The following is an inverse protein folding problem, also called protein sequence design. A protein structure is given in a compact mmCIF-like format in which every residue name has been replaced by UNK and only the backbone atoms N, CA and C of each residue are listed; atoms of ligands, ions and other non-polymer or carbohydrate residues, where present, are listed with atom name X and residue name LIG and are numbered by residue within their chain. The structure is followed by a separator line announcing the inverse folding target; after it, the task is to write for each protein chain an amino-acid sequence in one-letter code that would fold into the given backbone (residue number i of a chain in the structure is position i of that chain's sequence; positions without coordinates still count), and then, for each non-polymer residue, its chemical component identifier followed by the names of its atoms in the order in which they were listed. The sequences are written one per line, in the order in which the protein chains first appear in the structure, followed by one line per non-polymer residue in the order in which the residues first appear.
data_IF_830846703151
#
_entry.id   IF_830846703151
#
_cell.length_a   1.000
_cell.length_b   1.000
_cell.length_c   1.000
_cell.angle_alpha   90.00
_cell.angle_beta   90.00
_cell.angle_gamma   90.00
#
_symmetry.space_group_name_H-M   'P 1'
#
loop_
_entity.id
_entity.type
_entity.pdbx_description
1 polymer ?
#
# COMPACT_ATOMS: atom_id res chain seq x y z
N UNK A 1 -9.89 -29.28 -54.45
CA UNK A 1 -8.81 -28.79 -53.38
C UNK A 1 -9.34 -28.62 -52.34
N UNK A 2 -9.58 -29.21 -51.21
CA UNK A 2 -8.34 -29.14 -50.37
C UNK A 2 -7.72 -28.02 -49.89
N UNK A 3 -7.83 -28.03 -48.66
CA UNK A 3 -8.18 -28.08 -47.26
C UNK A 3 -7.38 -26.82 -46.07
N UNK A 4 -8.15 -26.45 -45.07
CA UNK A 4 -7.40 -26.37 -43.92
C UNK A 4 -8.13 -25.44 -43.15
N UNK A 5 -9.26 -26.18 -41.81
CA UNK A 5 -8.81 -26.14 -40.59
C UNK A 5 -8.74 -24.83 -39.93
N UNK A 6 -10.11 -24.88 -38.80
CA UNK A 6 -10.34 -25.39 -37.73
C UNK A 6 -9.10 -24.85 -37.12
N UNK A 7 -8.92 -23.34 -36.28
CA UNK A 7 -8.65 -22.95 -35.13
C UNK A 7 -9.29 -22.23 -34.31
N UNK A 8 -10.57 -22.89 -33.65
CA UNK A 8 -10.15 -23.56 -32.38
C UNK A 8 -10.05 -23.12 -31.35
N UNK A 9 -10.69 -22.89 -30.26
CA UNK A 9 -10.72 -22.35 -28.62
C UNK A 9 -11.10 -20.73 -29.06
N UNK A 10 -12.29 -20.39 -28.43
CA UNK A 10 -13.07 -20.48 -27.48
C UNK A 10 -11.74 -20.64 -26.04
N UNK A 11 -11.40 -19.98 -25.57
CA UNK A 11 -10.97 -20.63 -24.20
C UNK A 11 -12.15 -19.81 -23.00
N UNK A 12 -12.88 -21.16 -23.05
CA UNK A 12 -13.41 -20.93 -21.57
C UNK A 12 -13.08 -20.96 -20.74
N UNK A 13 -12.90 -19.66 -19.86
CA UNK A 13 -12.95 -20.14 -18.37
C UNK A 13 -13.72 -20.31 -17.66
N UNK A 14 -12.72 -21.98 -17.67
CA UNK A 14 -14.04 -23.16 -16.81
C UNK A 14 -12.91 -23.14 -15.65
N UNK A 15 -14.05 -22.91 -14.39
CA UNK A 15 -13.48 -23.61 -13.01
C UNK A 15 -12.71 -24.50 -12.83
N UNK A 16 -11.36 -23.92 -12.01
CA UNK A 16 -10.71 -24.74 -11.98
C UNK A 16 -10.58 -24.65 -10.05
N UNK A 17 -11.16 -24.97 -9.54
CA UNK A 17 -11.34 -25.58 -8.46
C UNK A 17 -9.91 -26.48 -7.91
N UNK A 18 -8.70 -26.09 -7.48
CA UNK A 18 -7.76 -26.75 -7.03
C UNK A 18 -8.10 -26.31 -5.25
N UNK A 19 -8.89 -27.59 -4.90
CA UNK A 19 -8.70 -27.33 -3.46
C UNK A 19 -7.28 -27.98 -2.88
N UNK A 20 -6.41 -26.71 -2.13
CA UNK A 20 -5.64 -26.86 -1.39
C UNK A 20 -6.04 -26.82 -0.16
N UNK A 21 -6.34 -28.24 1.01
CA UNK A 21 -6.34 -28.08 2.15
C UNK A 21 -5.30 -27.74 2.37
N UNK A 22 -4.52 -26.45 3.05
CA UNK A 22 -3.62 -26.44 4.02
C UNK A 22 -4.60 -26.41 5.23
N UNK A 23 -4.55 -26.55 5.78
CA UNK A 23 -4.98 -26.57 7.44
C UNK A 23 -3.88 -25.58 8.23
N UNK A 24 -4.32 -24.40 8.29
CA UNK A 24 -4.07 -23.21 9.20
C UNK A 24 -4.91 -23.00 10.02
N UNK A 25 -4.78 -23.12 11.25
CA UNK A 25 -5.82 -22.91 12.45
C UNK A 25 -6.85 -21.44 12.10
N UNK A 26 -8.09 -21.85 11.57
CA UNK A 26 -9.11 -20.89 11.99
C UNK A 26 -9.52 -20.97 13.04
N UNK A 27 -9.08 -20.43 14.08
CA UNK A 27 -9.28 -20.25 15.53
C UNK A 27 -8.18 -19.72 16.43
N UNK A 28 -7.86 -18.54 16.11
CA UNK A 28 -7.41 -17.45 17.11
C UNK A 28 -7.54 -15.95 16.92
N UNK A 29 -8.99 -16.15 17.09
CA UNK A 29 -9.29 -14.30 17.53
C UNK A 29 -8.59 -14.30 18.65
N UNK A 30 -7.22 -14.38 18.96
CA UNK A 30 -6.81 -14.02 20.50
C UNK A 30 -6.37 -12.23 20.43
N UNK A 31 -7.11 -12.17 20.92
CA UNK A 31 -7.43 -11.19 21.99
C UNK A 31 -6.19 -10.66 22.05
N UNK A 32 -5.61 -9.77 21.04
CA UNK A 32 -4.36 -8.57 21.24
C UNK A 32 -4.67 -7.86 22.09
N UNK A 33 -3.83 -7.80 23.42
CA UNK A 33 -4.15 -6.72 24.33
C UNK A 33 -4.82 -5.24 24.23
N UNK A 34 -5.98 -4.68 25.06
CA UNK A 34 -6.13 -3.12 24.97
C UNK A 34 -4.87 -2.71 25.67
N UNK A 35 -4.51 -1.58 25.31
CA UNK A 35 -3.10 -1.01 25.72
C UNK A 35 -2.21 -1.19 24.26
N UNK A 36 -2.34 -0.62 23.15
CA UNK A 36 -0.90 -0.34 22.14
C UNK A 36 -0.88 -0.11 20.93
N UNK A 37 -2.72 -1.46 20.73
CA UNK A 37 -2.69 -2.09 18.76
C UNK A 37 -3.19 -0.68 17.59
N UNK A 38 -3.88 0.44 18.10
CA UNK A 38 -4.13 1.39 17.18
C UNK A 38 -3.38 2.38 16.63
N UNK A 39 -2.21 2.48 17.18
CA UNK A 39 -0.90 3.39 16.92
C UNK A 39 -0.19 2.83 15.75
N UNK A 40 0.24 1.55 16.62
CA UNK A 40 0.89 0.62 15.12
C UNK A 40 0.64 0.09 14.19
N UNK A 41 -0.63 -0.27 13.79
CA UNK A 41 -1.35 -1.21 12.98
C UNK A 41 -1.41 -0.06 11.72
N UNK A 42 -1.54 1.09 11.67
CA UNK A 42 -2.13 2.11 10.62
C UNK A 42 -1.21 2.62 10.11
N UNK A 43 0.23 2.91 10.74
CA UNK A 43 1.63 2.87 10.31
C UNK A 43 2.50 1.82 9.46
N UNK A 44 2.26 0.14 10.38
CA UNK A 44 2.32 -1.07 9.63
C UNK A 44 1.44 -1.14 8.48
N UNK A 45 0.52 -0.49 7.60
CA UNK A 45 -0.44 -0.97 6.81
C UNK A 45 0.32 -0.89 5.25
N UNK A 46 0.16 -2.00 4.98
CA UNK A 46 1.65 -1.75 3.15
C UNK A 46 0.74 -0.47 2.48
N UNK A 47 -0.14 -0.81 2.07
CA UNK A 47 -1.01 0.48 1.34
C UNK A 47 -0.06 1.52 1.48
N UNK A 48 -0.42 2.07 2.63
CA UNK A 48 0.01 3.43 3.77
C UNK A 48 1.79 3.59 3.01
N UNK A 49 2.48 2.46 3.28
CA UNK A 49 3.90 2.29 3.12
C UNK A 49 4.18 2.69 1.64
N UNK A 50 3.51 1.82 0.48
CA UNK A 50 3.46 1.72 -0.68
C UNK A 50 3.48 3.49 -1.07
N UNK A 51 2.04 3.86 -0.66
CA UNK A 51 2.20 5.36 -1.36
C UNK A 51 3.01 6.57 -0.43
N UNK A 52 3.95 5.87 0.54
CA UNK A 52 5.04 7.10 1.23
C UNK A 52 6.33 6.67 0.07
N UNK A 53 6.67 5.32 -0.23
CA UNK A 53 7.33 4.88 -1.14
C UNK A 53 7.31 5.73 -2.49
N UNK A 54 5.86 5.54 -2.81
CA UNK A 54 5.88 6.20 -4.30
C UNK A 54 5.96 7.79 -4.22
N UNK A 55 5.06 8.39 -3.16
CA UNK A 55 5.76 9.88 -2.82
C UNK A 55 6.62 10.06 -2.62
N UNK A 56 7.88 9.68 -2.12
CA UNK A 56 8.97 10.30 -1.74
C UNK A 56 9.73 9.63 -3.38
N UNK A 57 9.86 8.99 -3.83
CA UNK A 57 10.34 9.05 -5.66
C UNK A 57 10.00 7.65 -6.01
N UNK A 58 9.21 8.11 -7.24
CA UNK A 58 8.64 6.95 -8.37
C UNK A 58 9.31 6.39 -8.86
N UNK A 59 10.61 7.02 -9.76
CA UNK A 59 11.36 6.77 -10.31
C UNK A 59 12.17 5.37 -10.05
N UNK A 60 12.48 5.87 -8.74
CA UNK A 60 13.31 4.86 -8.01
C UNK A 60 12.29 3.56 -7.53
N UNK A 61 11.19 4.10 -7.22
CA UNK A 61 10.23 2.79 -6.96
C UNK A 61 10.06 1.84 -7.97
N UNK A 62 10.21 2.27 -9.36
CA UNK A 62 9.95 1.62 -10.23
C UNK A 62 11.04 0.60 -10.53
N UNK A 63 12.17 1.54 -10.67
CA UNK A 63 13.84 0.61 -10.72
C UNK A 63 13.64 -0.59 -9.60
N UNK A 64 13.36 0.27 -8.36
CA UNK A 64 13.77 -0.96 -6.92
C UNK A 64 12.97 -2.40 -7.49
N UNK A 65 11.45 -2.38 -8.36
CA UNK A 65 10.96 -3.56 -8.88
C UNK A 65 11.32 -3.82 -10.13
N UNK A 66 12.23 -3.02 -10.97
CA UNK A 66 12.41 -3.73 -12.33
C UNK A 66 10.97 -3.62 -13.08
N UNK A 67 10.53 -2.57 -12.58
CA UNK A 67 8.62 -2.58 -13.71
C UNK A 67 9.23 -2.97 -15.46
N UNK A 68 8.62 -3.66 -16.18
CA UNK A 68 8.41 -3.43 -17.30
C UNK A 68 8.22 -1.75 -18.01
N UNK A 69 8.22 -1.64 -19.04
CA UNK A 69 7.47 -0.49 -19.87
C UNK A 69 5.98 -0.47 -19.49
N UNK A 70 5.48 -1.97 -19.87
CA UNK A 70 3.63 -1.60 -19.72
C UNK A 70 3.29 -1.86 -18.34
N UNK A 71 3.99 -2.65 -17.48
CA UNK A 71 3.66 -2.48 -15.68
C UNK A 71 3.91 -1.10 -15.50
N UNK A 72 4.93 -0.63 -16.30
CA UNK A 72 5.26 0.97 -15.71
C UNK A 72 4.17 1.88 -15.98
N UNK A 73 3.34 1.63 -17.32
CA UNK A 73 2.41 2.40 -17.83
C UNK A 73 1.01 2.03 -17.11
N UNK A 74 0.81 0.78 -16.49
CA UNK A 74 -0.53 0.47 -16.35
C UNK A 74 -0.54 0.91 -14.96
N UNK A 75 0.97 1.10 -14.36
CA UNK A 75 0.91 1.54 -12.26
C UNK A 75 0.97 3.39 -12.72
N UNK A 76 0.94 3.86 -13.79
CA UNK A 76 0.94 5.12 -13.84
C UNK A 76 -0.63 5.35 -13.93
N UNK A 77 -1.58 4.12 -14.85
CA UNK A 77 -2.70 4.81 -14.85
C UNK A 77 -3.42 4.13 -13.85
N UNK A 78 -3.63 3.52 -13.14
CA UNK A 78 -3.84 3.08 -11.81
C UNK A 78 -3.44 4.18 -10.52
N UNK A 79 -2.24 5.07 -10.83
CA UNK A 79 -2.07 5.64 -10.10
C UNK A 79 -3.08 7.61 -10.35
N UNK A 80 -3.01 7.59 -11.61
CA UNK A 80 -3.59 8.31 -12.44
C UNK A 80 -4.82 8.27 -11.60
N UNK A 81 -5.96 7.03 -11.84
CA UNK A 81 -7.15 7.32 -11.01
C UNK A 81 -7.61 7.46 -9.89
N UNK A 82 -6.55 6.44 -9.15
CA UNK A 82 -6.35 6.71 -7.45
C UNK A 82 -6.50 8.33 -7.30
N UNK A 83 -5.24 8.96 -7.75
CA UNK A 83 -5.30 10.44 -7.16
C UNK A 83 -6.54 11.21 -7.48
N UNK A 84 -7.12 11.01 -8.95
CA UNK A 84 -8.43 11.59 -9.28
C UNK A 84 -9.28 11.40 -8.20
N UNK A 85 -9.63 10.43 -7.78
CA UNK A 85 -10.92 9.91 -7.29
C UNK A 85 -10.53 10.10 -5.80
N UNK A 86 -9.28 10.66 -5.52
CA UNK A 86 -9.27 10.69 -3.74
C UNK A 86 -8.81 11.88 -3.46
N UNK A 87 -8.55 12.71 -4.25
CA UNK A 87 -7.69 14.14 -4.59
C UNK A 87 -8.23 15.07 -2.87
N UNK A 88 -9.36 14.89 -2.57
CA UNK A 88 -9.21 15.41 -1.58
C UNK A 88 -8.79 14.89 -0.31
N UNK A 89 -8.95 13.55 0.04
CA UNK A 89 -8.38 12.92 1.02
C UNK A 89 -6.57 12.99 0.80
N UNK A 90 -6.19 13.19 -0.60
CA UNK A 90 -4.66 13.25 -0.56
C UNK A 90 -4.21 14.34 0.04
N UNK A 91 -4.96 15.32 -0.88
CA UNK A 91 -4.42 16.79 0.06
C UNK A 91 -4.14 17.40 1.22
N UNK A 92 -5.38 16.64 2.33
CA UNK A 92 -5.60 16.39 3.72
C UNK A 92 -4.41 16.11 4.08
N UNK A 93 -3.94 14.23 3.37
CA UNK A 93 -2.69 13.77 3.84
C UNK A 93 -1.17 14.42 3.30
N UNK A 94 -1.11 15.12 2.65
CA UNK A 94 0.22 16.06 2.07
C UNK A 94 0.21 16.99 3.43
N UNK A 95 -1.09 17.71 3.34
CA UNK A 95 -0.66 19.16 4.09
C UNK A 95 -0.36 18.31 6.03
N UNK A 96 -1.18 17.40 5.99
CA UNK A 96 -0.78 16.04 7.32
C UNK A 96 0.70 16.14 7.24
N UNK A 97 1.32 15.53 6.62
CA UNK A 97 2.87 15.41 6.46
C UNK A 97 3.44 16.27 6.68
N UNK A 98 3.74 17.40 6.01
CA UNK A 98 3.94 18.69 5.99
C UNK A 98 4.46 19.38 7.55
N UNK A 99 3.25 18.99 8.40
CA UNK A 99 2.84 19.53 9.19
C UNK A 99 3.71 18.34 10.33
N UNK A 100 3.38 17.33 10.43
CA UNK A 100 4.22 15.96 10.95
C UNK A 100 6.53 16.47 10.70
N UNK A 101 6.72 17.07 9.52
CA UNK A 101 8.21 17.43 9.29
C UNK A 101 8.12 18.01 9.94
N UNK A 102 7.23 19.67 9.74
CA UNK A 102 7.81 20.83 10.70
C UNK A 102 7.81 20.50 12.22
N UNK A 103 6.90 19.98 12.56
CA UNK A 103 6.96 19.14 14.43
C UNK A 103 8.48 18.61 14.47
N UNK A 104 8.60 18.01 13.23
CA UNK A 104 10.14 16.74 13.67
C UNK A 104 11.42 17.87 13.59
N UNK A 105 11.29 18.50 12.59
CA UNK A 105 12.44 19.16 12.27
C UNK A 105 12.68 20.62 13.40
N UNK A 106 11.58 21.00 14.15
CA UNK A 106 11.75 21.96 15.12
C UNK A 106 12.50 21.41 16.30
N UNK A 107 13.61 21.36 16.37
CA UNK A 107 14.14 20.43 17.50
C UNK A 107 14.03 21.61 18.64
N UNK A 108 13.40 22.09 19.67
CA UNK A 108 13.67 22.81 20.98
C UNK A 108 12.34 22.79 21.98
N UNK A 109 13.09 21.90 22.85
CA UNK A 109 12.04 22.52 24.47
C UNK A 109 11.02 22.44 24.65
N UNK A 110 10.07 21.82 25.51
CA UNK A 110 9.57 22.06 26.43
C UNK A 110 7.83 21.14 25.86
N UNK A 111 6.96 21.11 26.82
CA UNK A 111 5.69 20.52 26.86
C UNK A 111 4.43 20.60 25.38
N UNK A 112 5.19 21.87 24.93
CA UNK A 112 4.39 22.61 23.97
C UNK A 112 4.02 21.27 22.81
N UNK A 113 5.22 20.94 22.36
CA UNK A 113 5.69 19.96 21.40
C UNK A 113 4.72 18.49 21.37
N UNK A 114 4.58 18.27 22.72
CA UNK A 114 3.54 16.83 23.04
C UNK A 114 2.17 17.01 22.23
N UNK A 115 1.48 18.04 23.06
CA UNK A 115 0.21 18.74 22.76
C UNK A 115 0.05 19.04 21.08
N UNK A 116 0.65 19.74 20.50
CA UNK A 116 0.63 20.11 19.15
C UNK A 116 0.62 18.38 18.43
N UNK A 117 2.04 17.95 18.25
CA UNK A 117 1.74 16.81 17.78
C UNK A 117 0.59 15.33 18.76
N UNK A 118 -0.17 15.77 19.19
CA UNK A 118 -1.40 15.11 19.92
C UNK A 118 -2.60 15.42 18.75
N UNK A 119 -3.01 16.57 18.08
CA UNK A 119 -3.44 17.03 17.39
C UNK A 119 -3.49 16.93 16.15
N UNK A 120 -2.03 16.56 15.92
CA UNK A 120 -1.99 15.92 14.22
C UNK A 120 -2.01 14.32 14.09
N UNK A 121 -1.90 13.81 15.26
CA UNK A 121 -1.92 12.51 15.30
C UNK A 121 -3.69 12.09 15.41
N UNK A 122 -4.67 12.78 15.79
CA UNK A 122 -5.67 12.61 15.40
C UNK A 122 -6.36 12.93 14.14
N UNK A 123 -5.66 13.84 13.54
CA UNK A 123 -6.24 14.25 12.38
C UNK A 123 -5.66 13.47 11.24
N UNK A 124 -4.09 12.70 11.47
CA UNK A 124 -3.63 11.67 11.17
C UNK A 124 -4.94 10.34 11.11
N UNK A 125 -5.17 10.03 12.19
CA UNK A 125 -6.21 9.12 11.90
C UNK A 125 -7.08 9.18 11.07
N UNK A 126 -7.59 10.50 10.90
CA UNK A 126 -9.09 10.57 10.81
C UNK A 126 -8.94 10.51 9.03
N UNK A 127 -7.83 10.87 8.45
CA UNK A 127 -7.72 10.80 7.05
C UNK A 127 -6.98 9.63 6.57
N UNK A 128 -6.33 8.79 7.47
CA UNK A 128 -6.51 7.23 7.23
C UNK A 128 -7.65 6.23 7.48
N UNK A 129 -8.76 6.64 8.46
CA UNK A 129 -9.96 5.89 8.15
C UNK A 129 -10.33 6.07 7.10
N UNK A 130 -10.19 7.03 5.82
CA UNK A 130 -10.80 7.24 4.85
C UNK A 130 -9.64 6.90 3.59
N UNK A 131 -8.49 7.42 3.81
CA UNK A 131 -7.38 6.63 2.66
C UNK A 131 -6.95 5.28 2.85
N UNK A 132 -7.47 4.76 4.18
CA UNK A 132 -6.63 3.34 4.73
C UNK A 132 -7.29 2.42 3.81
N UNK A 133 -8.51 2.15 3.22
CA UNK A 133 -8.73 1.03 2.96
C UNK A 133 -8.49 1.06 1.21
N UNK A 134 -8.65 2.86 0.73
CA UNK A 134 -8.23 2.56 -0.85
C UNK A 134 -6.85 2.79 -1.01
N UNK A 135 -5.92 2.76 0.08
CA UNK A 135 -4.40 2.54 0.06
C UNK A 135 -4.20 0.97 0.15
N UNK A 136 -5.16 0.21 0.56
CA UNK A 136 -5.00 -1.23 0.62
C UNK A 136 -5.28 -1.70 -0.27
N UNK A 137 -6.66 -1.21 -1.06
CA UNK A 137 -6.96 -1.56 -2.47
C UNK A 137 -5.98 -1.60 -3.49
N UNK A 138 -5.13 -0.34 -3.12
CA UNK A 138 -4.13 0.32 -4.49
C UNK A 138 -2.93 -0.49 -4.36
N UNK A 139 -2.56 -1.14 -3.24
CA UNK A 139 -1.36 -2.38 -3.18
C UNK A 139 -1.92 -3.57 -3.43
N UNK A 140 -3.35 -4.71 -3.14
CA UNK A 140 -3.64 -5.50 -3.76
C UNK A 140 -3.62 -4.91 -5.58
N UNK A 141 -4.34 -4.20 -6.13
CA UNK A 141 -4.31 -3.79 -7.45
C UNK A 141 -3.27 -3.51 -8.51
N UNK A 142 -1.99 -2.93 -7.42
CA UNK A 142 -0.34 -3.08 -8.01
C UNK A 142 0.37 -4.20 -7.54
N UNK A 143 -0.02 -5.41 -6.71
CA UNK A 143 0.33 -6.69 -6.60
C UNK A 143 0.31 -7.45 -7.59
N UNK A 144 -1.40 -7.17 -8.39
CA UNK A 144 -1.90 -8.24 -9.65
C UNK A 144 -1.06 -7.93 -10.58
N UNK A 145 -0.35 -6.64 -10.37
CA UNK A 145 0.53 -6.47 -11.98
C UNK A 145 2.22 -6.52 -12.16
N UNK A 146 2.46 -7.63 -10.88
CA UNK A 146 3.87 -7.74 -10.23
C UNK A 146 3.70 -9.84 -11.09
N UNK A 147 4.95 -9.47 -10.86
CA UNK A 147 5.01 -11.27 -10.86
C UNK A 147 5.83 -11.75 -9.59
N UNK A 148 5.98 -12.73 -9.45
CA UNK A 148 6.50 -13.57 -8.51
C UNK A 148 7.66 -12.67 -7.63
N UNK A 149 8.34 -12.43 -8.37
CA UNK A 149 9.69 -12.14 -7.88
C UNK A 149 9.84 -10.49 -7.55
N UNK A 150 9.06 -9.88 -7.96
CA UNK A 150 8.47 -8.49 -7.91
C UNK A 150 7.59 -8.45 -6.67
N UNK A 151 6.92 -9.19 -6.53
CA UNK A 151 6.09 -9.37 -5.45
C UNK A 151 7.17 -9.61 -3.97
N UNK A 152 7.67 -10.48 -4.38
CA UNK A 152 8.96 -10.54 -3.16
C UNK A 152 9.41 -9.05 -2.92
N UNK A 153 9.68 -8.83 -3.24
CA UNK A 153 10.93 -7.76 -4.16
C UNK A 153 10.13 -6.00 -3.95
N UNK A 154 8.75 -5.98 -3.75
CA UNK A 154 8.19 -5.37 -2.70
C UNK A 154 7.59 -5.31 -1.63
N UNK A 155 7.38 -6.79 -1.22
CA UNK A 155 7.16 -7.21 0.20
C UNK A 155 8.42 -6.84 1.37
N UNK A 156 9.44 -6.69 0.70
CA UNK A 156 10.61 -6.16 1.24
C UNK A 156 11.11 -4.57 1.24
N UNK A 157 10.43 -4.00 0.22
CA UNK A 157 10.81 -2.78 0.45
C UNK A 157 9.70 -2.18 1.66
N UNK A 158 8.63 -2.88 1.13
CA UNK A 158 7.93 -2.24 2.15
C UNK A 158 7.92 -2.99 3.66
N UNK A 159 8.97 -3.76 3.88
CA UNK A 159 9.40 -4.45 5.33
C UNK A 159 9.26 -3.57 6.54
N UNK A 160 8.66 -3.31 7.66
CA UNK A 160 9.08 -2.18 8.33
C UNK A 160 10.57 -1.73 8.77
N UNK A 161 11.27 -0.68 8.99
CA UNK A 161 12.66 -0.36 9.10
C UNK A 161 12.36 -1.17 10.54
N UNK A 162 13.39 -1.80 10.97
CA UNK A 162 13.51 -1.82 12.56
C UNK A 162 14.41 -0.81 12.82
N UNK A 163 14.00 -0.10 14.17
CA UNK A 163 14.75 1.36 14.51
C UNK A 163 16.12 0.56 15.00
N UNK A 164 16.93 0.62 14.55
CA UNK A 164 18.59 0.64 14.78
C UNK A 164 19.67 -0.34 14.38
N UNK A 165 18.94 -0.11 12.52
CA UNK A 165 19.73 -1.01 11.76
C UNK A 165 20.67 0.74 11.20
#
# INVERSE_FOLDING_TARGET
MKLNTLNRHIVTLGALAAAIVLTLPTGASAQRGAGGGARGGMFNNPGVRMWTLIGDDLEKFTEDLTLTDAQTESMNALLADFREKNEDGLERYAGLRARMEAARGGGGGGGGARGAMQGVMQEYRQVMETLGPVLEKLHEDFGELLDEDQTKKLAELLRPRRPGG
#
